data_IF_255183875578
#
_entry.id   IF_255183875578
#
_cell.length_a   1.000
_cell.length_b   1.000
_cell.length_c   1.000
_cell.angle_alpha   90.00
_cell.angle_beta   90.00
_cell.angle_gamma   90.00
#
_symmetry.space_group_name_H-M   'P 1'
#
loop_
_entity.id
_entity.type
_entity.pdbx_description
1 polymer ?
#
# COMPACT_ATOMS: atom_id res chain seq x y z
N UNK A 1 -24.59 -11.28 11.29
CA UNK A 1 -23.80 -10.66 10.77
C UNK A 1 -23.36 -10.07 9.12
N UNK A 2 -23.68 -8.77 8.96
CA UNK A 2 -23.78 -8.99 7.76
C UNK A 2 -22.29 -8.11 6.81
N UNK A 3 -21.53 -8.55 5.63
CA UNK A 3 -20.68 -8.24 5.45
C UNK A 3 -21.22 -6.52 4.52
N UNK A 4 -19.88 -6.02 4.70
CA UNK A 4 -20.09 -4.02 4.11
C UNK A 4 -20.83 -4.40 2.61
N UNK A 5 -21.78 -3.23 2.45
CA UNK A 5 -22.08 -3.11 0.98
C UNK A 5 -21.29 -3.33 0.07
N UNK A 6 -19.85 -2.70 0.72
CA UNK A 6 -19.47 -2.19 -0.29
C UNK A 6 -17.89 -2.66 -0.01
N UNK A 7 -16.54 -2.66 -1.13
CA UNK A 7 -15.33 -2.82 -0.68
C UNK A 7 -14.76 -1.88 0.32
N UNK A 8 -14.06 -2.29 1.43
CA UNK A 8 -13.26 -1.60 2.07
C UNK A 8 -11.81 -0.96 1.23
N UNK A 9 -11.74 0.46 1.41
CA UNK A 9 -11.07 1.02 0.62
C UNK A 9 -9.76 1.70 1.18
N UNK A 10 -8.47 0.67 0.70
CA UNK A 10 -7.49 0.97 2.08
C UNK A 10 -6.74 1.75 1.07
N UNK A 11 -6.05 2.95 1.74
CA UNK A 11 -4.59 3.69 0.86
C UNK A 11 -3.35 3.71 1.14
N UNK A 12 -2.47 3.63 0.35
CA UNK A 12 -1.28 2.79 0.88
C UNK A 12 -0.28 4.51 0.57
N UNK A 13 -0.18 4.88 1.69
CA UNK A 13 0.57 6.16 1.57
C UNK A 13 2.72 6.01 1.17
N UNK A 14 3.10 6.22 0.59
CA UNK A 14 5.05 7.03 0.71
C UNK A 14 4.77 8.60 0.17
N UNK A 15 6.43 8.74 0.45
CA UNK A 15 6.66 9.86 -0.07
C UNK A 15 6.34 10.18 -1.71
N UNK A 16 6.67 9.19 -2.68
CA UNK A 16 7.10 9.51 -4.23
C UNK A 16 5.77 8.75 -4.86
N UNK A 17 5.02 7.67 -4.26
CA UNK A 17 4.26 6.57 -4.76
C UNK A 17 5.04 5.90 -5.70
N UNK A 18 6.15 5.66 -6.22
CA UNK A 18 6.76 4.90 -6.81
C UNK A 18 7.38 3.20 -6.71
N UNK A 19 7.41 2.77 -5.48
CA UNK A 19 7.64 1.29 -5.54
C UNK A 19 6.81 0.73 -4.37
N UNK A 20 7.55 0.98 -3.06
CA UNK A 20 6.25 0.22 -2.02
C UNK A 20 4.48 0.47 -1.97
N UNK A 21 4.15 1.68 -2.00
CA UNK A 21 2.93 1.71 -2.17
C UNK A 21 2.04 1.14 -3.77
N UNK A 22 2.92 1.30 -4.33
CA UNK A 22 2.80 0.44 -5.58
C UNK A 22 2.39 -0.86 -5.81
N UNK A 23 3.52 -1.26 -5.25
CA UNK A 23 3.33 -3.03 -4.98
C UNK A 23 2.55 -3.45 -4.04
N UNK A 24 1.94 -2.51 -2.85
CA UNK A 24 0.94 -3.11 -1.78
C UNK A 24 -0.48 -2.42 -2.22
N UNK A 25 -0.67 -1.83 -3.61
CA UNK A 25 -2.03 -1.80 -3.99
C UNK A 25 -2.64 -2.46 -4.88
N UNK A 26 -1.61 -3.03 -6.20
CA UNK A 26 -1.44 -3.96 -6.84
C UNK A 26 -1.56 -4.69 -5.93
N UNK A 27 -1.25 -5.30 -5.11
CA UNK A 27 -1.23 -7.10 -3.92
C UNK A 27 -2.34 -6.84 -3.69
N UNK A 28 -2.81 -5.52 -2.87
CA UNK A 28 -4.84 -5.76 -2.27
C UNK A 28 -5.63 -5.74 -3.19
N UNK A 29 -5.91 -5.28 -3.92
CA UNK A 29 -6.46 -5.77 -5.43
C UNK A 29 -6.28 -7.34 -5.96
N UNK A 30 -5.19 -7.56 -5.89
CA UNK A 30 -5.31 -9.13 -6.09
C UNK A 30 -5.46 -10.07 -5.30
N UNK A 31 -5.43 -9.93 -4.11
CA UNK A 31 -5.85 -10.52 -3.11
C UNK A 31 -7.04 -10.44 -2.51
N UNK A 32 -7.77 -9.26 -2.41
CA UNK A 32 -8.62 -8.94 -2.14
C UNK A 32 -10.01 -9.67 -2.36
N UNK A 33 -9.83 -9.72 -3.47
CA UNK A 33 -10.96 -10.33 -3.89
C UNK A 33 -12.53 -9.48 -4.12
N UNK A 34 -12.56 -8.61 -4.13
CA UNK A 34 -13.45 -7.57 -3.74
C UNK A 34 -14.38 -7.22 -2.66
N UNK A 35 -13.66 -7.73 -1.46
CA UNK A 35 -14.11 -7.90 -0.16
C UNK A 35 -13.03 -6.30 0.15
N UNK A 36 -12.16 -5.52 -0.61
CA UNK A 36 -11.07 -4.63 -0.09
C UNK A 36 -10.41 -4.36 -1.44
N UNK A 37 -10.32 -2.97 -1.76
CA UNK A 37 -9.98 -1.87 -2.78
C UNK A 37 -8.51 -1.25 -2.44
N UNK A 38 -7.61 -1.66 -3.13
CA UNK A 38 -6.68 -0.77 -2.39
C UNK A 38 -6.32 0.17 -3.42
N UNK A 39 -5.92 1.60 -3.02
CA UNK A 39 -5.10 3.09 -3.67
C UNK A 39 -3.68 3.24 -3.40
N UNK A 40 -3.41 4.04 -3.90
CA UNK A 40 -1.89 4.57 -3.15
C UNK A 40 -1.46 5.92 -3.74
N UNK A 41 -1.00 6.41 -3.34
CA UNK A 41 -0.44 7.77 -3.55
C UNK A 41 0.75 8.33 -2.66
N UNK A 42 1.10 9.60 -3.33
CA UNK A 42 2.65 10.07 -2.51
C UNK A 42 2.16 11.42 -2.24
N UNK A 43 2.87 11.93 -1.25
CA UNK A 43 2.83 13.07 -0.56
C UNK A 43 3.39 13.82 -1.03
N UNK A 44 4.59 13.64 -2.09
CA UNK A 44 5.44 14.55 -2.99
C UNK A 44 5.93 13.92 -4.25
N UNK A 45 5.25 13.54 -4.97
CA UNK A 45 5.47 13.00 -5.98
C UNK A 45 6.38 14.06 -6.63
N UNK A 46 7.65 13.36 -7.55
CA UNK A 46 8.32 13.90 -8.64
C UNK A 46 7.69 14.73 -9.60
N UNK A 47 7.64 15.83 -9.99
CA UNK A 47 7.07 15.90 -11.68
C UNK A 47 7.20 14.98 -12.55
N UNK A 48 5.90 14.41 -13.11
CA UNK A 48 5.98 13.59 -14.02
C UNK A 48 6.50 12.05 -13.34
N UNK A 49 6.59 11.88 -11.95
CA UNK A 49 6.44 10.37 -11.33
C UNK A 49 5.81 9.41 -12.19
N UNK A 50 6.36 8.56 -12.47
CA UNK A 50 5.72 7.24 -12.55
C UNK A 50 5.78 6.18 -11.63
N UNK A 51 5.49 5.01 -11.85
CA UNK A 51 5.50 3.06 -11.28
C UNK A 51 6.96 3.67 -11.67
N UNK A 52 7.89 2.85 -10.22
CA UNK A 52 9.06 2.21 -11.07
C UNK A 52 9.39 0.93 -11.90
N UNK A 53 10.10 0.78 -13.06
CA UNK A 53 9.58 -0.28 -13.75
C UNK A 53 9.63 -1.51 -13.50
N UNK A 54 11.29 -1.61 -12.25
CA UNK A 54 11.30 -3.41 -10.98
C UNK A 54 9.82 -2.92 -10.47
N UNK A 55 9.13 -2.44 -10.35
CA UNK A 55 8.12 -2.51 -9.05
C UNK A 55 6.40 -3.70 -10.14
N UNK A 56 7.16 -2.80 -11.54
CA UNK A 56 5.91 -3.25 -12.08
C UNK A 56 6.41 -4.76 -12.68
N UNK A 57 7.72 -4.94 -12.98
CA UNK A 57 8.11 -6.60 -13.46
C UNK A 57 7.95 -7.04 -12.43
N UNK A 58 8.48 -6.71 -11.43
CA UNK A 58 8.54 -7.86 -9.81
C UNK A 58 6.75 -8.35 -9.71
N UNK A 59 5.79 -7.34 -10.12
CA UNK A 59 4.42 -7.61 -9.73
C UNK A 59 3.87 -8.77 -11.16
N UNK A 60 4.32 -8.06 -12.30
CA UNK A 60 3.69 -9.11 -13.73
C UNK A 60 4.50 -10.59 -13.27
N UNK A 61 5.98 -10.77 -13.38
CA UNK A 61 6.33 -12.19 -12.88
C UNK A 61 5.44 -12.71 -11.60
N UNK A 62 5.24 -12.14 -10.83
CA UNK A 62 3.93 -12.83 -9.62
C UNK A 62 2.95 -12.96 -9.95
N UNK A 63 2.47 -12.74 -11.78
CA UNK A 63 0.79 -12.66 -11.58
C UNK A 63 -0.09 -11.62 -11.47
N UNK A 64 0.75 -10.75 -11.11
CA UNK A 64 -0.49 -10.00 -10.58
C UNK A 64 -0.72 -8.57 -11.56
N UNK A 65 -1.64 -8.47 -11.81
CA UNK A 65 -2.32 -6.88 -12.68
C UNK A 65 -1.62 -5.87 -12.58
N UNK A 66 -0.84 -5.09 -13.69
CA UNK A 66 -0.21 -3.64 -13.21
C UNK A 66 -1.67 -2.80 -14.11
N UNK A 67 -2.62 -3.24 -14.44
CA UNK A 67 -3.40 -2.34 -14.97
C UNK A 67 -3.73 -0.99 -14.05
N UNK A 68 -3.73 -0.36 -14.85
CA UNK A 68 -4.16 1.39 -14.22
C UNK A 68 -3.16 1.81 -12.98
N UNK A 69 -1.99 1.16 -12.76
CA UNK A 69 -1.35 1.44 -11.94
C UNK A 69 -0.69 2.94 -12.24
N UNK A 70 -0.55 3.91 -11.63
CA UNK A 70 0.25 5.23 -11.87
C UNK A 70 0.56 5.92 -10.65
N UNK A 71 1.65 6.60 -10.91
CA UNK A 71 2.09 7.60 -9.61
C UNK A 71 1.24 8.84 -9.74
N UNK A 72 0.67 9.11 -7.68
CA UNK A 72 -0.27 10.26 -8.03
C UNK A 72 0.31 10.76 -6.78
N UNK A 73 -0.10 12.22 -6.59
CA UNK A 73 -0.22 12.54 -5.53
C UNK A 73 -1.71 12.11 -4.46
N UNK A 74 -1.37 12.69 -2.88
CA UNK A 74 -2.53 12.51 -2.20
C UNK A 74 -3.72 13.60 -2.10
N UNK A 75 -3.15 14.62 -2.81
CA UNK A 75 -4.12 15.47 -3.26
C UNK A 75 -5.70 14.84 -4.25
N UNK A 76 -5.26 13.81 -4.56
CA UNK A 76 -6.50 13.48 -5.52
C UNK A 76 -7.50 13.15 -4.53
N UNK A 77 -7.03 12.48 -3.36
CA UNK A 77 -7.92 11.89 -2.57
C UNK A 77 -8.62 12.80 -1.12
N UNK A 78 -8.19 13.84 -1.37
CA UNK A 78 -8.38 14.77 -0.44
C UNK A 78 -9.33 15.93 -0.75
N UNK A 79 -9.99 15.70 -2.48
CA UNK A 79 -11.18 16.02 -3.26
C UNK A 79 -12.68 15.82 -2.42
N UNK A 80 -13.82 16.46 -2.55
CA UNK A 80 -15.36 16.17 -2.00
C UNK A 80 -15.68 15.02 -3.44
N UNK A 81 -15.29 14.62 -4.13
CA UNK A 81 -15.65 13.78 -5.49
C UNK A 81 -14.32 12.16 -4.87
N UNK A 82 -13.20 12.52 -4.17
CA UNK A 82 -12.58 11.35 -4.07
C UNK A 82 -13.29 9.97 -3.43
N UNK A 83 -12.89 9.09 -3.38
CA UNK A 83 -13.42 7.65 -2.93
C UNK A 83 -13.30 7.77 -1.40
N UNK A 84 -14.03 7.53 -0.13
CA UNK A 84 -13.98 7.60 0.79
C UNK A 84 -12.89 6.82 1.58
N UNK A 85 -12.22 7.07 2.00
CA UNK A 85 -11.14 5.75 2.47
C UNK A 85 -11.39 5.26 3.75
N UNK A 86 -11.55 3.79 4.08
CA UNK A 86 -11.92 3.16 5.50
C UNK A 86 -10.32 3.53 6.39
N UNK A 87 -9.30 2.85 5.61
CA UNK A 87 -7.75 3.00 5.96
C UNK A 87 -7.02 3.27 5.36
N UNK A 88 -6.33 4.32 6.49
CA UNK A 88 -5.20 4.62 5.44
C UNK A 88 -3.49 3.94 6.24
N UNK A 89 -2.78 3.36 5.13
CA UNK A 89 -1.64 2.80 6.02
C UNK A 89 -0.23 3.38 4.76
N UNK A 90 0.43 3.74 6.32
CA UNK A 90 1.97 4.27 5.40
C UNK A 90 2.90 3.21 5.54
N UNK A 91 3.68 3.33 4.29
CA UNK A 91 4.29 2.39 3.72
C UNK A 91 6.00 2.51 3.64
N UNK A 92 6.47 3.92 3.92
CA UNK A 92 7.79 4.09 4.39
C UNK A 92 8.03 3.74 5.55
N UNK A 93 10.12 4.22 5.82
CA UNK A 93 10.68 3.30 6.88
C UNK A 93 11.48 4.60 7.37
N UNK A 94 10.38 4.77 8.75
CA UNK A 94 10.66 5.73 9.75
C UNK A 94 11.98 5.09 10.28
N UNK A 95 11.92 3.86 10.56
CA UNK A 95 13.59 3.26 10.76
C UNK A 95 15.00 4.27 9.89
N UNK A 96 14.74 4.09 8.91
CA UNK A 96 15.82 4.49 7.90
C UNK A 96 15.72 5.98 7.94
N UNK A 97 15.06 6.99 8.70
CA UNK A 97 15.04 8.49 8.72
C UNK A 97 13.75 8.94 7.85
N UNK A 98 13.65 8.17 7.04
CA UNK A 98 12.17 8.73 5.77
C UNK A 98 10.99 9.22 6.96
N UNK A 99 10.56 10.80 5.82
CA UNK A 99 9.74 11.34 6.69
C UNK A 99 8.29 10.68 6.12
N UNK A 100 7.69 10.33 6.53
CA UNK A 100 6.33 9.29 6.59
C UNK A 100 5.51 10.37 6.86
N UNK A 101 4.48 10.86 5.72
CA UNK A 101 3.65 11.70 5.86
C UNK A 101 2.14 11.20 6.64
N UNK A 102 1.65 12.30 7.16
CA UNK A 102 0.69 12.39 7.83
C UNK A 102 -1.06 12.71 6.99
N UNK A 103 -1.79 11.47 7.02
CA UNK A 103 -3.38 12.05 6.55
C UNK A 103 -3.78 12.59 7.13
N UNK A 104 -4.45 13.88 7.18
CA UNK A 104 -5.54 14.79 7.66
C UNK A 104 -6.64 13.90 7.81
N UNK A 105 -7.73 13.65 8.45
CA UNK A 105 -9.28 13.45 8.11
C UNK A 105 -9.19 12.39 9.52
N UNK A 106 -10.59 11.70 9.11
CA UNK A 106 -11.13 10.80 9.92
C UNK A 106 -10.85 9.35 9.82
N UNK A 107 -10.61 8.65 8.55
CA UNK A 107 -9.96 7.07 8.39
C UNK A 107 -9.23 6.87 9.51
N UNK A 108 -9.42 5.08 9.71
CA UNK A 108 -8.19 5.01 10.50
C UNK A 108 -6.64 4.89 9.61
N UNK A 109 -5.57 4.40 10.90
CA UNK A 109 -4.20 4.57 10.23
C UNK A 109 -3.82 3.66 10.79
N UNK A 110 -3.01 3.09 9.90
CA UNK A 110 -1.72 1.96 10.53
C UNK A 110 -0.32 2.72 9.73
N UNK A 111 0.55 2.29 10.24
CA UNK A 111 2.40 2.20 9.76
C UNK A 111 2.80 1.05 9.52
N UNK A 112 3.08 0.43 8.24
CA UNK A 112 3.79 -0.84 8.20
C UNK A 112 4.81 -0.30 7.06
N UNK A 113 6.15 -0.68 7.93
CA UNK A 113 7.59 0.39 7.78
C UNK A 113 8.00 -0.63 6.39
N UNK A 114 8.57 -0.20 5.18
CA UNK A 114 9.42 -1.59 4.13
C UNK A 114 10.47 -0.48 4.17
N UNK A 115 11.32 -1.31 3.82
CA UNK A 115 13.13 -0.16 3.30
C UNK A 115 12.63 -0.34 2.28
N UNK A 116 13.03 0.58 1.32
CA UNK A 116 12.98 1.08 0.02
C UNK A 116 14.02 0.11 -0.62
N UNK A 117 13.54 -0.47 -1.58
CA UNK A 117 13.97 -1.60 -2.55
C UNK A 117 14.66 -0.86 -3.60
N UNK A 118 14.67 0.29 -4.17
CA UNK A 118 15.15 1.14 -5.63
C UNK A 118 16.35 2.05 -4.40
N UNK A 119 16.58 1.82 -3.57
CA UNK A 119 17.59 2.86 -3.10
C UNK A 119 18.89 1.42 -2.75
N UNK A 120 19.73 1.96 -2.91
CA UNK A 120 21.16 1.48 -2.99
C UNK A 120 21.88 1.31 -4.74
N UNK A 121 23.36 1.10 -4.38
CA UNK A 121 24.80 0.90 -5.88
C UNK A 121 24.35 -0.56 -6.33
N UNK A 122 23.55 -1.13 -5.70
CA UNK A 122 23.72 -2.22 -6.31
C UNK A 122 22.90 -2.58 -7.57
N UNK A 123 23.47 -3.92 -8.38
CA UNK A 123 23.29 -4.13 -9.63
C UNK A 123 21.91 -4.06 -10.02
N UNK A 124 21.16 -3.95 -11.01
CA UNK A 124 19.77 -4.22 -11.18
C UNK A 124 19.49 -5.94 -10.67
N UNK A 125 20.31 -6.60 -11.26
CA UNK A 125 20.00 -8.35 -10.35
C UNK A 125 19.42 -7.82 -8.75
N UNK A 126 20.63 -7.51 -8.22
CA UNK A 126 20.69 -7.19 -6.69
C UNK A 126 19.15 -6.30 -6.33
N UNK A 127 19.22 -5.47 -7.16
CA UNK A 127 17.75 -4.21 -6.73
C UNK A 127 16.43 -5.18 -7.11
N UNK A 128 16.38 -6.37 -8.53
CA UNK A 128 14.91 -7.26 -8.33
C UNK A 128 14.83 -8.23 -7.34
N UNK A 129 16.05 -8.62 -6.80
CA UNK A 129 15.76 -9.25 -5.61
C UNK A 129 15.17 -8.46 -4.04
N UNK A 130 16.21 -7.07 -4.26
CA UNK A 130 15.45 -6.68 -3.00
C UNK A 130 13.80 -6.38 -3.54
N UNK A 131 13.28 -6.22 -4.67
CA UNK A 131 12.13 -6.01 -4.99
C UNK A 131 11.42 -6.91 -4.68
N UNK A 132 11.43 -8.32 -4.91
CA UNK A 132 11.07 -9.14 -4.82
C UNK A 132 10.69 -9.87 -3.48
N UNK A 133 11.96 -9.34 -2.41
CA UNK A 133 11.80 -9.53 -1.03
C UNK A 133 11.09 -8.80 -0.18
N UNK A 134 10.90 -6.97 -1.27
CA UNK A 134 9.74 -6.42 -0.31
C UNK A 134 8.15 -7.01 -0.63
N UNK A 135 8.13 -7.11 -2.34
CA UNK A 135 6.35 -7.98 -2.81
C UNK A 135 6.32 -8.77 -1.79
N UNK A 136 7.51 -9.83 -1.05
CA UNK A 136 6.87 -10.70 -0.20
C UNK A 136 6.31 -10.43 1.64
N UNK A 137 7.20 -9.40 1.52
CA UNK A 137 7.32 -9.06 3.13
C UNK A 137 5.97 -8.30 2.91
N UNK A 138 5.22 -7.87 2.08
CA UNK A 138 4.18 -6.74 1.70
C UNK A 138 3.32 -7.85 1.53
N UNK A 139 3.00 -8.99 0.94
CA UNK A 139 2.22 -9.94 0.61
C UNK A 139 2.04 -10.71 1.89
N UNK A 140 3.03 -10.62 2.94
CA UNK A 140 2.87 -11.93 4.19
C UNK A 140 1.93 -10.89 5.29
N UNK A 141 2.11 -9.59 5.35
CA UNK A 141 0.77 -8.87 5.98
C UNK A 141 -0.54 -9.02 5.46
N UNK A 142 -0.17 -8.76 3.86
CA UNK A 142 -1.52 -8.16 3.93
C UNK A 142 -2.44 -10.25 3.39
N UNK A 143 -1.99 -11.33 3.19
CA UNK A 143 -2.60 -12.24 3.27
C UNK A 143 -3.56 -12.73 4.59
N UNK A 144 -2.70 -12.21 5.40
CA UNK A 144 -2.99 -11.75 6.85
C UNK A 144 -4.39 -11.15 6.97
N UNK A 145 -4.13 -9.73 6.32
CA UNK A 145 -5.50 -8.71 6.63
C UNK A 145 -6.70 -8.91 5.58
N UNK A 146 -6.54 -9.95 4.89
CA UNK A 146 -7.48 -9.94 3.47
C UNK A 146 -8.63 -11.28 4.20
N UNK A 147 -7.80 -12.15 4.91
CA UNK A 147 -8.40 -13.14 5.65
C UNK A 147 -8.99 -13.10 6.75
N UNK A 148 -9.54 -11.69 7.47
CA UNK A 148 -10.19 -11.01 8.50
C UNK A 148 -11.39 -11.82 8.21
N UNK A 149 -11.79 -12.51 9.74
CA UNK A 149 -13.44 -12.53 9.80
C UNK A 149 -14.31 -11.46 9.08
N UNK A 150 -15.19 -11.43 8.74
CA UNK A 150 -16.46 -10.15 8.63
C UNK A 150 -16.62 -9.49 9.87
N UNK A 151 -16.88 -9.71 10.93
CA UNK A 151 -17.30 -8.91 12.50
C UNK A 151 -15.95 -8.77 12.54
N UNK A 152 -14.41 -8.73 11.81
CA UNK A 152 -13.38 -8.17 12.05
C UNK A 152 -13.25 -7.17 11.02
N UNK A 153 -13.93 -6.55 10.58
CA UNK A 153 -14.60 -5.68 9.62
C UNK A 153 -14.79 -4.18 10.06
N UNK A 154 -15.24 -3.81 11.34
CA UNK A 154 -15.40 -3.09 11.64
C UNK A 154 -14.38 -1.91 11.83
N UNK A 155 -15.10 -0.75 11.89
CA UNK A 155 -13.19 0.13 11.37
C UNK A 155 -12.27 -0.04 12.99
N UNK A 156 -13.07 0.16 13.91
CA UNK A 156 -12.18 0.33 15.27
C UNK A 156 -11.25 -1.23 15.33
N UNK A 157 -11.68 -2.06 14.73
CA UNK A 157 -11.12 -3.64 14.83
C UNK A 157 -10.00 -3.30 13.52
N UNK A 158 -10.46 -3.38 12.36
CA UNK A 158 -9.59 -2.97 11.59
C UNK A 158 -8.61 -2.20 11.44
N UNK A 159 -8.20 -1.10 12.32
CA UNK A 159 -7.32 -0.63 12.78
C UNK A 159 -6.15 -0.92 13.64
N UNK A 160 -7.06 -1.63 14.65
CA UNK A 160 -6.23 -2.16 15.64
C UNK A 160 -5.34 -3.34 15.02
N UNK A 161 -6.03 -4.41 13.96
CA UNK A 161 -5.43 -5.34 13.63
C UNK A 161 -4.23 -4.58 12.72
N UNK A 162 -4.59 -3.76 11.49
CA UNK A 162 -3.73 -3.02 11.01
C UNK A 162 -2.38 -2.93 11.94
N UNK A 163 -2.53 -2.00 13.11
CA UNK A 163 -1.36 -1.72 13.67
C UNK A 163 -0.86 -2.45 14.10
N UNK A 164 -1.21 -3.68 14.76
CA UNK A 164 -0.73 -4.60 15.34
C UNK A 164 0.44 -5.68 14.79
N UNK A 165 -0.37 -5.53 12.90
CA UNK A 165 0.32 -5.89 11.75
C UNK A 165 2.14 -5.28 11.84
N UNK A 166 1.85 -3.71 11.99
CA UNK A 166 3.05 -3.20 11.72
C UNK A 166 3.22 -3.08 12.82
N UNK A 167 3.72 -4.19 13.78
CA UNK A 167 4.69 -4.06 14.81
C UNK A 167 5.32 -5.79 14.76
N UNK A 168 5.00 -6.11 13.89
CA UNK A 168 6.03 -7.11 13.41
C UNK A 168 7.08 -7.22 12.93
#
# INVERSE_FOLDING_TARGET
MTAPSHPLNVLFLCTHNSARSILAEALLNHLGQGRFKGFSAGSSPRDHQKPNPLALETLIKAGVSTDGLRSKSWDEFGTSDAPHMDLVITVCDNAAGEVCPFWPGQPATAHWGYADPSEGDGSDEQKRKAFLQTLHLIRKRLEIFVNLPADSLSRLKIEQTARALGLD
#
